data_IF_428726297039
#
_entry.id   IF_428726297039
#
_cell.length_a   1.000
_cell.length_b   1.000
_cell.length_c   1.000
_cell.angle_alpha   90.00
_cell.angle_beta   90.00
_cell.angle_gamma   90.00
#
_symmetry.space_group_name_H-M   'P 1'
#
loop_
_entity.id
_entity.type
_entity.pdbx_description
1 polymer ?
#
# COMPACT_ATOMS: atom_id res chain seq x y z
N UNK A 1 -3.41 15.06 -5.20
CA UNK A 1 -3.80 14.03 -4.99
C UNK A 1 -3.48 13.03 -6.28
N UNK A 2 -3.71 12.17 -6.81
CA UNK A 2 -3.70 11.20 -7.49
C UNK A 2 -4.76 10.16 -7.25
N UNK A 3 -5.26 10.23 -8.87
CA UNK A 3 -6.54 9.51 -9.25
C UNK A 3 -6.24 8.04 -9.55
N UNK A 4 -6.81 7.07 -8.94
CA UNK A 4 -6.18 5.48 -9.25
C UNK A 4 -7.23 4.62 -9.84
N UNK A 5 -8.38 4.35 -9.75
CA UNK A 5 -9.08 3.71 -10.33
C UNK A 5 -10.59 3.86 -9.94
N UNK A 6 -11.74 2.93 -10.00
CA UNK A 6 -13.11 3.22 -9.65
C UNK A 6 -13.02 2.10 -8.35
N UNK A 7 -13.61 2.24 -7.36
CA UNK A 7 -13.95 1.37 -5.75
C UNK A 7 -14.53 -0.02 -6.37
N UNK A 8 -15.08 -0.38 -7.56
CA UNK A 8 -15.11 -1.70 -8.26
C UNK A 8 -14.17 -2.10 -9.02
N UNK A 9 -12.99 -1.26 -9.25
CA UNK A 9 -11.42 -2.19 -9.78
C UNK A 9 -10.80 -2.28 -8.59
N UNK A 10 -11.17 -2.13 -7.31
CA UNK A 10 -10.21 -2.67 -6.36
C UNK A 10 -11.61 -2.96 -5.77
N UNK A 11 -11.70 -4.04 -5.75
CA UNK A 11 -12.87 -5.01 -4.64
C UNK A 11 -12.39 -5.57 -3.18
N UNK A 12 -12.24 -6.00 -2.22
CA UNK A 12 -12.01 -6.63 -1.28
C UNK A 12 -10.46 -7.72 -1.34
N UNK A 13 -9.39 -7.98 -0.80
CA UNK A 13 -8.64 -8.39 -0.73
C UNK A 13 -7.47 -8.28 -2.69
N UNK A 14 -7.57 -6.94 -3.08
CA UNK A 14 -6.72 -6.72 -4.36
C UNK A 14 -5.57 -5.54 -3.80
N UNK A 15 -4.93 -5.44 -4.83
CA UNK A 15 -4.36 -4.13 -4.79
C UNK A 15 -3.79 -3.55 -6.04
N UNK A 16 -3.68 -2.11 -6.22
CA UNK A 16 -3.12 -1.93 -7.44
C UNK A 16 -2.01 -0.56 -7.35
N UNK A 17 -0.97 -0.71 -8.46
CA UNK A 17 0.00 0.06 -8.32
C UNK A 17 0.09 1.27 -8.96
N UNK A 18 0.56 2.54 -8.62
CA UNK A 18 -0.12 3.46 -9.61
C UNK A 18 1.54 4.13 -9.35
N UNK A 19 1.73 4.99 -10.54
CA UNK A 19 2.83 5.59 -11.01
C UNK A 19 2.70 7.33 -10.35
N UNK A 20 3.73 7.23 -9.44
CA UNK A 20 4.22 8.48 -9.02
C UNK A 20 5.76 8.76 -8.77
N UNK A 21 6.16 9.87 -7.93
CA UNK A 21 7.42 10.38 -7.91
C UNK A 21 8.43 8.77 -7.40
N UNK A 22 7.79 8.88 -6.27
CA UNK A 22 8.37 6.79 -5.61
C UNK A 22 6.83 6.04 -5.69
N UNK A 23 6.49 5.19 -6.93
CA UNK A 23 5.42 3.90 -6.86
C UNK A 23 4.96 4.01 -5.21
N UNK A 24 3.67 3.94 -5.62
CA UNK A 24 2.34 3.97 -4.66
C UNK A 24 1.48 2.77 -5.12
N UNK A 25 1.37 1.76 -3.57
CA UNK A 25 0.45 0.20 -4.33
C UNK A 25 -0.92 1.08 -2.52
N UNK A 26 -1.90 0.72 -3.56
CA UNK A 26 -2.93 1.22 -2.69
C UNK A 26 -3.79 -0.04 -2.82
N UNK A 27 -4.06 -0.44 -1.60
CA UNK A 27 -4.71 -2.23 -1.20
C UNK A 27 -6.41 -1.71 -0.50
N UNK A 28 -6.91 -2.60 -0.85
CA UNK A 28 -8.52 -2.96 -0.55
C UNK A 28 -8.20 -4.01 0.62
N UNK A 29 -8.29 -3.86 2.31
CA UNK A 29 -8.45 -4.52 3.13
C UNK A 29 -9.49 -4.57 3.87
N UNK A 30 -10.40 -5.98 3.52
CA UNK A 30 -11.37 -6.09 3.61
C UNK A 30 -12.39 -5.18 3.82
N UNK A 31 -12.75 -4.29 2.60
CA UNK A 31 -13.22 -3.11 2.46
C UNK A 31 -12.56 -1.91 2.76
N UNK A 32 -11.56 -1.79 3.19
CA UNK A 32 -11.15 -0.44 4.00
C UNK A 32 -9.66 -0.15 3.08
N UNK A 33 -9.40 1.03 2.53
CA UNK A 33 -8.30 1.24 1.72
C UNK A 33 -6.99 2.04 2.63
N UNK A 34 -5.83 1.33 2.10
CA UNK A 34 -5.00 2.35 2.26
C UNK A 34 -3.74 2.55 1.16
N UNK A 35 -2.95 3.29 1.54
CA UNK A 35 -1.79 3.41 0.47
C UNK A 35 -0.64 3.60 1.19
N UNK A 36 0.39 3.06 0.83
CA UNK A 36 2.00 2.80 0.79
C UNK A 36 2.61 2.64 -0.29
N UNK A 37 4.60 2.94 0.54
CA UNK A 37 5.25 3.03 -1.02
C UNK A 37 5.17 1.69 -1.35
N UNK A 38 4.75 1.49 -2.44
CA UNK A 38 5.09 -0.22 -3.06
C UNK A 38 6.13 -0.71 -3.12
N UNK A 39 7.40 0.29 -3.22
CA UNK A 39 8.73 -0.84 -3.33
C UNK A 39 9.00 -1.29 -2.20
N UNK A 40 9.18 -2.29 -1.63
CA UNK A 40 9.82 -3.10 -0.55
C UNK A 40 11.09 -2.31 -0.25
N UNK A 41 11.27 -2.26 1.44
CA UNK A 41 12.04 -1.22 1.81
C UNK A 41 13.82 -2.39 2.01
N UNK A 42 13.54 -3.42 1.72
CA UNK A 42 14.20 -4.52 1.72
C UNK A 42 14.78 -4.36 0.69
N UNK A 43 14.59 -4.58 -0.65
CA UNK A 43 14.80 -4.78 -2.33
C UNK A 43 14.05 -4.15 -2.92
N UNK A 44 14.49 -4.06 -4.54
CA UNK A 44 13.23 -3.77 -5.38
C UNK A 44 12.14 -5.01 -5.77
N UNK A 45 11.43 -5.06 -5.30
CA UNK A 45 10.21 -5.76 -5.16
C UNK A 45 8.81 -4.45 -4.87
N UNK A 46 7.46 -5.24 -5.70
CA UNK A 46 6.70 -4.36 -5.84
C UNK A 46 5.58 -5.32 -4.44
N UNK A 47 5.00 -4.71 -3.72
CA UNK A 47 4.13 -4.58 -2.72
C UNK A 47 2.69 -4.59 -2.88
N UNK A 48 2.31 -4.39 -4.11
CA UNK A 48 1.16 -4.56 -4.95
C UNK A 48 0.86 -5.95 -5.20
N UNK A 49 2.46 -6.57 -5.37
CA UNK A 49 2.60 -7.72 -6.07
C UNK A 49 2.68 -9.07 -5.20
N UNK A 50 2.64 -8.62 -3.69
CA UNK A 50 2.33 -8.99 -2.43
C UNK A 50 1.36 -10.07 -1.94
N UNK A 51 1.43 -10.33 -0.80
CA UNK A 51 0.29 -11.47 -0.62
C UNK A 51 -0.41 -10.63 0.58
N UNK A 52 -2.18 -9.86 0.34
CA UNK A 52 -2.71 -9.02 1.50
C UNK A 52 -3.50 -10.25 2.53
N UNK A 53 -3.07 -9.74 3.38
CA UNK A 53 -3.65 -10.68 5.02
C UNK A 53 -4.36 -9.82 5.99
N UNK A 54 -5.92 -9.41 6.08
CA UNK A 54 -6.30 -8.20 6.95
C UNK A 54 -5.41 -7.02 6.62
N UNK A 55 -5.29 -6.43 7.79
CA UNK A 55 -3.98 -4.90 7.51
C UNK A 55 -2.45 -5.12 6.76
N UNK A 56 -2.40 -6.38 6.84
CA UNK A 56 -1.06 -7.14 6.53
C UNK A 56 -0.52 -7.28 4.74
N UNK A 57 0.40 -6.97 4.02
CA UNK A 57 1.02 -7.15 2.95
C UNK A 57 2.11 -7.79 3.24
N UNK A 58 2.29 -9.49 2.91
CA UNK A 58 3.64 -9.85 2.68
C UNK A 58 3.95 -9.44 1.39
N UNK A 59 5.75 -9.24 1.48
CA UNK A 59 6.42 -9.35 0.35
C UNK A 59 6.78 -10.56 -0.55
N UNK A 60 5.98 -10.56 -1.83
CA UNK A 60 6.52 -11.89 -2.71
C UNK A 60 7.94 -12.17 -2.41
N UNK A 61 9.12 -11.68 -2.41
CA UNK A 61 10.14 -11.73 -2.41
C UNK A 61 10.62 -12.52 -1.38
N UNK A 62 10.96 -12.13 0.17
CA UNK A 62 11.21 -12.64 1.05
C UNK A 62 10.30 -12.56 2.40
N UNK A 63 8.90 -12.67 2.16
CA UNK A 63 8.24 -12.43 3.43
C UNK A 63 8.41 -11.80 4.24
N UNK A 64 9.26 -10.73 4.52
CA UNK A 64 8.77 -9.46 5.32
C UNK A 64 7.43 -8.81 4.62
N UNK A 65 6.59 -8.52 6.25
CA UNK A 65 5.20 -8.19 5.72
C UNK A 65 5.53 -6.43 6.19
N UNK A 66 4.14 -5.93 6.15
CA UNK A 66 3.95 -4.26 6.44
C UNK A 66 2.66 -3.76 6.85
N UNK A 67 2.42 -3.23 7.94
CA UNK A 67 1.51 -3.04 8.31
C UNK A 67 0.94 -1.88 7.23
N UNK A 68 -0.41 -2.00 6.85
CA UNK A 68 -0.80 -1.24 5.95
C UNK A 68 -1.09 0.32 6.78
N UNK A 69 -1.63 0.49 7.91
CA UNK A 69 -1.95 1.38 8.82
C UNK A 69 -0.74 2.26 8.82
N UNK A 70 0.00 1.52 9.40
CA UNK A 70 1.35 2.02 9.99
C UNK A 70 2.86 2.28 9.08
N UNK A 71 2.83 1.49 8.63
CA UNK A 71 4.22 1.24 7.56
C UNK A 71 4.70 0.36 8.00
N UNK A 72 5.23 0.14 8.91
CA UNK A 72 5.62 -0.33 10.42
C UNK A 72 6.19 -2.53 9.60
N UNK A 73 7.37 -2.52 9.31
CA UNK A 73 7.63 -3.85 9.14
C UNK A 73 7.57 -4.82 10.29
N UNK A 74 7.04 -6.13 9.65
CA UNK A 74 6.98 -6.98 10.80
C UNK A 74 8.05 -8.51 9.94
N UNK A 75 8.80 -9.17 10.37
CA UNK A 75 9.80 -10.05 10.15
C UNK A 75 11.39 -9.30 8.83
N UNK A 76 12.23 -10.34 9.17
CA UNK A 76 13.48 -10.21 8.75
C UNK A 76 13.06 -10.55 7.15
N UNK A 77 13.82 -9.86 6.07
CA UNK A 77 14.68 -9.24 6.33
C UNK A 77 14.71 -7.53 6.21
N UNK A 78 13.32 -7.21 5.90
CA UNK A 78 13.17 -5.45 5.95
C UNK A 78 13.27 -5.25 7.32
N UNK A 79 13.94 -3.64 7.22
CA UNK A 79 14.14 -3.27 8.76
C UNK A 79 13.35 -1.81 8.99
N UNK A 80 13.11 -1.31 7.38
CA UNK A 80 12.66 0.06 7.19
C UNK A 80 11.11 0.12 7.27
N UNK A 81 10.00 1.45 7.61
CA UNK A 81 9.10 1.36 7.41
C UNK A 81 8.55 1.85 5.76
N UNK A 82 7.86 1.48 4.86
CA UNK A 82 7.05 1.98 3.97
C UNK A 82 6.95 3.44 4.89
N UNK A 83 6.51 4.87 3.86
CA UNK A 83 5.67 5.57 4.00
C UNK A 83 4.13 4.91 3.81
N UNK A 84 3.08 5.54 4.53
CA UNK A 84 1.60 5.66 4.54
C UNK A 84 1.02 7.26 3.85
N UNK A 85 -0.09 7.20 2.88
CA UNK A 85 -0.79 8.04 2.08
C UNK A 85 -2.05 8.43 2.44
N UNK A 86 -2.87 9.17 2.29
CA UNK A 86 -4.14 9.12 2.99
C UNK A 86 -5.05 8.94 1.57
N UNK A 87 -5.89 8.04 1.70
CA UNK A 87 -6.89 7.17 0.70
C UNK A 87 -7.97 8.32 0.93
N UNK A 88 -8.84 8.67 -0.54
CA UNK A 88 -9.54 9.53 -0.66
C UNK A 88 -11.14 8.61 -1.29
N UNK A 89 -12.33 8.36 -0.80
CA UNK A 89 -13.15 8.33 -2.19
C UNK A 89 -13.67 9.50 -2.00
N UNK A 90 -14.44 9.59 -3.56
CA UNK A 90 -15.26 10.85 -4.13
C UNK A 90 -15.70 10.36 -5.13
N UNK A 91 -17.25 10.28 -5.22
CA UNK A 91 -17.67 9.73 -6.00
C UNK A 91 -17.26 8.56 -6.76
N UNK A 92 -17.36 7.54 -5.93
CA UNK A 92 -16.29 6.04 -6.50
C UNK A 92 -15.28 5.94 -7.02
N UNK A 93 -14.61 7.00 -6.98
CA UNK A 93 -13.34 7.16 -7.72
C UNK A 93 -12.48 7.33 -6.09
N UNK A 94 -11.52 6.29 -6.38
CA UNK A 94 -10.53 6.17 -5.75
C UNK A 94 -8.91 7.18 -5.65
N UNK A 95 -8.57 8.13 -4.80
CA UNK A 95 -7.43 8.79 -4.82
C UNK A 95 -6.51 9.00 -4.04
N UNK A 96 -5.47 8.97 -4.11
CA UNK A 96 -4.20 9.01 -3.23
C UNK A 96 -3.36 10.35 -3.17
N UNK A 97 -3.63 10.76 -1.72
CA UNK A 97 -3.09 12.12 -1.25
C UNK A 97 -1.61 11.83 -1.39
N UNK A 98 -0.97 12.37 -2.04
CA UNK A 98 0.72 12.27 -1.57
C UNK A 98 1.49 13.52 -1.09
N UNK A 99 0.41 13.42 -0.32
CA UNK A 99 1.17 14.34 1.20
C UNK A 99 1.58 13.29 2.28
N UNK A 100 2.86 12.89 2.05
CA UNK A 100 3.58 11.45 3.07
C UNK A 100 2.67 12.24 4.13
N UNK A 101 2.45 11.01 4.72
CA UNK A 101 2.24 11.23 6.59
C UNK A 101 2.88 10.41 7.38
N UNK A 102 3.90 11.50 8.50
CA UNK A 102 4.79 10.81 9.12
C UNK A 102 4.69 9.94 10.11
N UNK A 103 4.98 8.72 10.17
CA UNK A 103 4.17 7.85 11.39
C UNK A 103 5.01 8.49 12.57
N UNK A 104 4.30 8.61 13.61
CA UNK A 104 4.73 9.23 14.92
C UNK A 104 5.38 8.11 15.67
#
# INVERSE_FOLDING_TARGET
>A
MIRVCTVLDLPPGEAVRIVAHAPIAVFNADGELYAIDDTCTHQDASLADGWLEGCWVECPLHASSFDLRTGLPNGLPAKRPVRTYPVVVQDDVVYVDTAVRDVA
#
